data_IF_118858754685
#
_entry.id   IF_118858754685
#
_cell.length_a   1.000
_cell.length_b   1.000
_cell.length_c   1.000
_cell.angle_alpha   90.00
_cell.angle_beta   90.00
_cell.angle_gamma   90.00
#
_symmetry.space_group_name_H-M   'P 1'
#
loop_
_entity.id
_entity.type
_entity.pdbx_description
1 polymer ?
#
# COMPACT_ATOMS: atom_id res chain seq x y z
N UNK A 1 4.23 7.50 -11.04
CA UNK A 1 4.40 7.54 -9.92
C UNK A 1 5.06 6.58 -9.56
N UNK A 2 6.61 6.62 -8.31
CA UNK A 2 7.48 5.26 -8.72
C UNK A 2 7.29 5.43 -7.34
N UNK A 3 7.57 3.65 -6.29
CA UNK A 3 7.01 4.09 -5.05
C UNK A 3 9.03 3.96 -4.90
N UNK A 4 9.49 4.36 -3.99
CA UNK A 4 11.09 5.03 -3.56
C UNK A 4 11.41 4.07 -2.80
N UNK A 5 12.85 3.01 -2.85
CA UNK A 5 13.41 2.44 -1.96
C UNK A 5 13.68 2.79 -1.01
N UNK A 6 12.97 2.08 0.76
CA UNK A 6 13.25 2.50 1.85
C UNK A 6 14.77 2.98 2.20
N UNK A 7 14.32 4.51 3.07
CA UNK A 7 15.77 5.47 2.59
C UNK A 7 15.72 4.81 4.40
N UNK A 8 15.39 4.28 5.26
CA UNK A 8 16.08 3.61 6.81
C UNK A 8 15.61 2.28 7.04
N UNK A 9 16.58 1.71 7.90
CA UNK A 9 16.43 0.58 7.94
C UNK A 9 15.00 0.16 8.37
N UNK A 10 14.78 -1.62 8.58
CA UNK A 10 13.79 -2.29 8.74
C UNK A 10 13.26 -1.95 10.47
N UNK A 11 14.11 -2.20 11.43
CA UNK A 11 14.74 -1.89 12.18
C UNK A 11 14.48 -0.87 13.04
N UNK A 12 14.62 0.38 12.71
CA UNK A 12 14.18 2.26 12.83
C UNK A 12 12.72 2.59 12.67
N UNK A 13 12.48 3.28 13.95
CA UNK A 13 11.31 3.18 14.68
C UNK A 13 9.86 3.99 13.41
N UNK A 14 10.50 4.91 12.76
CA UNK A 14 10.49 5.51 11.98
C UNK A 14 9.93 4.81 10.31
N UNK A 15 10.16 3.62 10.42
CA UNK A 15 10.39 2.81 8.88
C UNK A 15 8.96 2.88 8.12
N UNK A 16 7.57 2.70 9.16
CA UNK A 16 6.62 2.86 8.65
C UNK A 16 6.50 3.91 8.07
N UNK A 17 6.53 5.17 8.93
CA UNK A 17 6.31 6.58 8.48
C UNK A 17 7.25 7.14 7.03
N UNK A 18 8.74 6.05 6.23
CA UNK A 18 8.64 6.26 5.91
C UNK A 18 8.20 5.74 4.17
N UNK A 19 7.41 4.43 4.82
CA UNK A 19 7.25 3.99 3.68
C UNK A 19 5.45 4.34 3.21
N UNK A 20 5.34 4.88 4.35
CA UNK A 20 3.47 5.91 4.17
C UNK A 20 4.05 7.29 3.06
N UNK A 21 4.83 7.81 3.14
CA UNK A 21 5.96 8.72 2.54
C UNK A 21 5.98 8.98 0.99
N UNK A 22 6.38 7.65 0.68
CA UNK A 22 6.75 6.92 -0.41
C UNK A 22 5.52 6.51 -1.17
N UNK A 23 4.39 5.77 -0.40
CA UNK A 23 2.93 5.51 -0.88
C UNK A 23 2.27 6.53 -1.42
N UNK A 24 2.49 7.94 -0.78
CA UNK A 24 1.60 9.38 -0.61
C UNK A 24 1.36 9.58 -1.74
N UNK A 25 2.27 9.98 -2.55
CA UNK A 25 1.68 10.16 -4.29
C UNK A 25 1.07 8.90 -5.39
N UNK A 26 2.17 7.68 -5.15
CA UNK A 26 1.34 6.81 -5.85
C UNK A 26 -0.20 6.74 -5.21
N UNK A 27 -0.50 6.63 -4.01
CA UNK A 27 -2.10 6.49 -3.69
C UNK A 27 -2.86 7.72 -4.02
N UNK A 28 -2.64 8.72 -4.29
CA UNK A 28 -3.23 9.77 -4.73
C UNK A 28 -3.31 9.98 -6.16
N UNK A 29 -2.21 9.79 -7.16
CA UNK A 29 -2.42 9.03 -8.47
C UNK A 29 -3.08 7.93 -8.66
N UNK A 30 -3.57 7.06 -7.96
CA UNK A 30 -4.40 5.87 -7.97
C UNK A 30 -5.87 6.23 -7.59
N UNK A 31 -5.99 7.37 -6.42
CA UNK A 31 -7.46 7.85 -6.24
C UNK A 31 -7.94 8.60 -7.76
N UNK A 32 -7.29 9.90 -8.09
CA UNK A 32 -6.94 10.87 -9.14
C UNK A 32 -7.65 9.59 -10.48
N UNK A 33 -7.30 8.73 -10.86
CA UNK A 33 -7.94 7.48 -11.97
C UNK A 33 -9.19 7.06 -11.38
N UNK A 34 -9.43 6.46 -10.62
CA UNK A 34 -10.93 6.13 -9.62
C UNK A 34 -12.01 7.29 -10.20
N UNK A 35 -11.37 8.71 -9.52
CA UNK A 35 -12.12 9.76 -9.72
C UNK A 35 -12.46 9.92 -11.15
N UNK A 36 -11.76 9.71 -11.78
CA UNK A 36 -11.74 9.84 -13.46
C UNK A 36 -12.61 8.92 -14.26
N UNK A 37 -12.72 8.18 -13.66
CA UNK A 37 -13.16 7.07 -14.12
C UNK A 37 -14.79 6.68 -13.28
N UNK A 38 -15.36 7.84 -12.58
CA UNK A 38 -16.44 8.61 -12.16
C UNK A 38 -16.99 7.92 -10.76
N UNK A 39 -16.07 7.61 -9.71
CA UNK A 39 -16.40 7.21 -8.46
C UNK A 39 -16.43 8.15 -7.44
N UNK A 40 -17.26 8.37 -6.32
CA UNK A 40 -17.16 8.86 -5.74
C UNK A 40 -15.68 8.99 -4.79
N UNK A 41 -15.14 10.04 -3.92
CA UNK A 41 -13.63 9.96 -3.12
C UNK A 41 -14.27 9.31 -2.42
N UNK A 42 -15.31 9.49 -1.53
CA UNK A 42 -15.68 8.69 -0.32
C UNK A 42 -15.32 7.26 -0.59
N UNK A 43 -16.01 6.46 -1.43
CA UNK A 43 -16.81 5.75 -1.96
C UNK A 43 -14.88 4.74 -2.16
N UNK A 44 -14.28 5.64 -2.81
CA UNK A 44 -12.81 4.73 -3.06
C UNK A 44 -11.65 4.76 -2.31
N UNK A 45 -11.61 6.15 -0.83
CA UNK A 45 -10.58 5.68 0.37
C UNK A 45 -11.46 4.81 1.60
N UNK A 46 -12.59 4.39 1.38
CA UNK A 46 -12.97 3.60 1.81
C UNK A 46 -12.84 2.07 1.60
N UNK A 47 -13.05 1.47 0.11
CA UNK A 47 -12.72 0.60 -0.57
C UNK A 47 -10.97 0.50 -0.48
N UNK A 48 -10.29 1.39 -0.71
CA UNK A 48 -8.80 1.41 -0.47
C UNK A 48 -8.71 0.60 0.86
N UNK A 49 -8.83 0.95 1.99
CA UNK A 49 -8.72 0.80 3.45
C UNK A 49 -9.79 -0.86 2.76
N UNK A 50 -10.46 -1.41 2.30
CA UNK A 50 -11.07 -3.03 2.78
C UNK A 50 -10.00 -3.30 1.74
N UNK A 51 -9.67 -2.90 0.89
CA UNK A 51 -8.61 -3.97 -0.01
C UNK A 51 -7.40 -4.28 0.37
N UNK A 52 -6.83 -3.00 0.82
CA UNK A 52 -5.70 -3.31 1.45
C UNK A 52 -5.63 -4.25 2.76
N UNK A 53 -6.65 -4.16 3.59
CA UNK A 53 -6.87 -5.10 4.76
C UNK A 53 -7.10 -6.59 4.60
N UNK A 54 -7.87 -6.93 2.76
CA UNK A 54 -7.85 -7.92 2.73
C UNK A 54 -6.78 -8.33 2.10
N UNK A 55 -5.78 -7.92 1.38
CA UNK A 55 -4.43 -8.43 1.00
C UNK A 55 -4.19 -9.36 2.21
N UNK A 56 -3.73 -7.97 3.34
CA UNK A 56 -2.97 -7.93 4.50
C UNK A 56 -3.57 -9.48 5.29
N UNK A 57 -4.55 -9.67 5.55
CA UNK A 57 -5.26 -10.86 5.96
C UNK A 57 -4.93 -12.30 5.18
N UNK A 58 -5.12 -11.77 3.59
CA UNK A 58 -4.45 -13.52 2.64
C UNK A 58 -2.85 -13.38 2.99
N UNK A 59 -2.04 -12.48 3.23
CA UNK A 59 -0.51 -12.87 3.61
C UNK A 59 -0.58 -13.34 4.69
N UNK A 60 -1.19 -12.82 5.43
CA UNK A 60 -1.20 -13.51 6.90
C UNK A 60 -1.84 -15.23 7.06
N UNK A 61 -2.73 -15.55 6.35
CA UNK A 61 -3.23 -17.00 5.99
C UNK A 61 -1.96 -17.81 5.07
N UNK A 62 -1.49 -17.07 4.26
CA UNK A 62 -1.07 -17.47 2.81
C UNK A 62 0.45 -16.84 2.44
N UNK A 63 1.76 -17.18 3.84
CA UNK A 63 2.42 -16.44 3.09
C UNK A 63 3.27 -16.76 2.50
N UNK A 64 3.28 -15.74 1.36
CA UNK A 64 3.50 -16.32 -0.23
C UNK A 64 5.32 -17.07 0.26
N UNK A 65 5.51 -18.63 -0.34
CA UNK A 65 6.54 -18.87 -0.17
C UNK A 65 8.42 -18.26 -0.54
N UNK A 66 7.85 -17.27 -0.82
CA UNK A 66 9.80 -16.36 -0.86
C UNK A 66 10.51 -16.60 0.20
N UNK A 67 10.00 -17.09 1.44
CA UNK A 67 11.03 -17.39 2.31
C UNK A 67 11.31 -19.04 2.45
N UNK A 68 11.04 -19.53 1.34
CA UNK A 68 11.68 -20.54 1.10
C UNK A 68 13.03 -20.51 0.23
N UNK A 69 14.64 -20.89 1.17
CA UNK A 69 15.67 -20.40 0.83
C UNK A 69 15.31 -21.40 -0.36
N UNK A 70 15.90 -21.24 -1.48
CA UNK A 70 16.69 -22.40 -2.54
C UNK A 70 17.74 -22.84 -2.63
#
# INVERSE_FOLDING_TARGET
MEITSPKIAADHPDYQISCEEALDLPARDLVDKAIQAGWSPRVIYKALQEVARNQALAYEEDPDPEDDPA
#
